data_IF_593012745714
#
_entry.id   IF_593012745714
#
_cell.length_a   1.000
_cell.length_b   1.000
_cell.length_c   1.000
_cell.angle_alpha   90.00
_cell.angle_beta   90.00
_cell.angle_gamma   90.00
#
_symmetry.space_group_name_H-M   'P 1'
#
loop_
_entity.id
_entity.type
_entity.pdbx_description
1 polymer ?
#
# COMPACT_ATOMS: atom_id res chain seq x y z
N UNK A 1 43.84 -63.65 -42.13
CA UNK A 1 42.80 -64.26 -41.44
C UNK A 1 42.44 -63.08 -40.02
N UNK A 2 41.15 -62.43 -40.69
CA UNK A 2 40.74 -61.48 -39.94
C UNK A 2 39.18 -62.05 -38.91
N UNK A 3 39.39 -61.79 -37.55
CA UNK A 3 38.80 -62.39 -36.56
C UNK A 3 37.49 -61.75 -36.42
N UNK A 4 36.20 -62.72 -36.98
CA UNK A 4 35.10 -62.00 -36.99
C UNK A 4 34.57 -61.24 -35.30
N UNK A 5 34.31 -60.81 -35.03
CA UNK A 5 33.90 -60.06 -33.68
C UNK A 5 32.55 -60.39 -33.66
N UNK A 6 31.57 -61.62 -33.30
CA UNK A 6 30.51 -61.41 -33.12
C UNK A 6 29.77 -60.60 -31.87
N UNK A 7 29.60 -59.39 -32.30
CA UNK A 7 29.12 -58.36 -31.10
C UNK A 7 27.39 -59.05 -30.91
N UNK A 8 27.03 -59.54 -29.77
CA UNK A 8 25.81 -59.89 -29.52
C UNK A 8 24.85 -59.16 -29.36
N UNK A 9 23.85 -58.60 -30.16
CA UNK A 9 22.60 -57.95 -30.36
C UNK A 9 21.68 -57.18 -29.19
N UNK A 10 22.14 -58.35 -27.84
CA UNK A 10 21.64 -57.83 -26.36
C UNK A 10 22.73 -56.84 -25.95
N UNK A 11 23.98 -56.59 -26.43
CA UNK A 11 24.73 -56.17 -25.77
C UNK A 11 24.52 -54.47 -26.42
N UNK A 12 24.20 -54.40 -27.59
CA UNK A 12 23.69 -52.88 -28.24
C UNK A 12 22.38 -51.97 -27.48
N UNK A 13 21.77 -53.03 -26.79
CA UNK A 13 21.22 -52.11 -25.69
C UNK A 13 21.14 -52.46 -24.66
N UNK A 14 22.76 -52.32 -23.68
CA UNK A 14 22.94 -52.14 -22.38
C UNK A 14 23.58 -50.87 -22.18
N UNK A 15 24.43 -49.99 -23.15
CA UNK A 15 24.59 -48.36 -23.29
C UNK A 15 23.73 -47.54 -23.56
N UNK A 16 23.31 -47.16 -22.59
CA UNK A 16 22.22 -46.03 -22.86
C UNK A 16 23.25 -44.85 -23.52
N UNK A 17 22.25 -44.79 -25.12
CA UNK A 17 23.09 -43.55 -25.88
C UNK A 17 23.52 -42.59 -25.63
N UNK A 18 24.75 -42.12 -25.22
CA UNK A 18 24.96 -40.54 -25.05
C UNK A 18 24.47 -39.76 -25.42
N UNK A 19 23.54 -39.80 -26.82
CA UNK A 19 22.61 -38.80 -27.52
C UNK A 19 21.36 -39.16 -27.03
N UNK A 20 20.64 -39.76 -25.88
CA UNK A 20 19.41 -39.38 -25.57
C UNK A 20 19.64 -37.81 -25.16
N UNK A 21 18.33 -36.86 -25.80
CA UNK A 21 18.19 -35.65 -24.94
C UNK A 21 17.50 -35.54 -24.09
N UNK A 22 18.19 -34.30 -23.36
CA UNK A 22 17.35 -34.22 -21.75
C UNK A 22 15.63 -34.44 -21.68
N UNK A 23 15.26 -34.40 -22.98
CA UNK A 23 13.79 -34.59 -22.68
C UNK A 23 13.52 -36.18 -22.78
N UNK A 24 14.39 -36.75 -23.63
CA UNK A 24 14.22 -38.78 -23.68
C UNK A 24 14.53 -39.39 -22.48
N UNK A 25 15.76 -39.00 -22.13
CA UNK A 25 16.52 -39.09 -20.27
C UNK A 25 15.20 -38.98 -19.19
N UNK A 26 14.36 -38.02 -19.08
CA UNK A 26 12.97 -37.55 -18.76
C UNK A 26 12.18 -38.55 -18.92
N UNK A 27 11.48 -38.71 -20.19
CA UNK A 27 10.82 -40.02 -20.06
C UNK A 27 10.95 -41.22 -19.85
N UNK A 28 11.76 -41.37 -20.22
CA UNK A 28 12.19 -42.93 -20.09
C UNK A 28 12.52 -42.89 -18.27
N UNK A 29 13.13 -41.84 -17.25
CA UNK A 29 12.78 -41.99 -15.95
C UNK A 29 11.46 -41.74 -15.57
N UNK A 30 10.29 -41.37 -16.13
CA UNK A 30 8.91 -41.21 -15.38
C UNK A 30 8.29 -42.64 -16.17
N UNK A 31 8.22 -43.21 -16.99
CA UNK A 31 7.86 -44.28 -16.92
C UNK A 31 8.75 -45.84 -16.14
N UNK A 32 9.87 -45.42 -15.95
CA UNK A 32 10.45 -46.74 -14.70
C UNK A 32 9.69 -46.29 -13.71
N UNK A 33 9.37 -44.97 -13.19
CA UNK A 33 9.05 -44.28 -11.81
C UNK A 33 7.89 -43.79 -11.98
N UNK A 34 6.78 -44.89 -12.81
CA UNK A 34 5.21 -44.39 -13.10
C UNK A 34 4.61 -43.48 -11.40
N UNK A 35 4.36 -44.35 -10.44
CA UNK A 35 3.93 -43.94 -8.91
C UNK A 35 4.17 -42.75 -8.26
N UNK A 36 5.93 -42.67 -8.96
CA UNK A 36 6.51 -41.04 -8.36
C UNK A 36 6.25 -39.53 -9.63
N UNK A 37 6.13 -40.07 -10.88
CA UNK A 37 5.79 -39.53 -11.83
C UNK A 37 3.96 -38.90 -11.73
N UNK A 38 3.05 -39.82 -11.38
CA UNK A 38 1.66 -39.60 -10.73
C UNK A 38 1.31 -38.94 -9.43
N UNK A 39 2.64 -38.95 -8.32
CA UNK A 39 2.53 -38.24 -6.82
C UNK A 39 2.86 -36.83 -7.45
N UNK A 40 3.95 -36.51 -8.39
CA UNK A 40 4.48 -34.84 -8.73
C UNK A 40 3.65 -34.24 -9.53
N UNK A 41 2.72 -34.68 -10.22
CA UNK A 41 1.59 -34.18 -11.00
C UNK A 41 0.28 -33.97 -10.60
N UNK A 42 0.42 -35.23 -9.69
CA UNK A 42 -0.95 -34.94 -8.42
C UNK A 42 -0.87 -33.35 -7.32
N UNK A 43 0.75 -33.45 -6.85
CA UNK A 43 1.16 -32.37 -6.47
C UNK A 43 0.99 -31.07 -7.06
N UNK A 44 1.69 -30.71 -7.90
CA UNK A 44 1.39 -29.83 -9.10
C UNK A 44 0.35 -29.02 -9.39
N UNK A 45 -0.76 -30.22 -9.50
CA UNK A 45 -2.26 -29.60 -10.25
C UNK A 45 -2.71 -29.67 -8.76
N UNK A 46 -2.85 -30.32 -7.57
CA UNK A 46 -2.93 -29.31 -6.41
C UNK A 46 -2.43 -28.14 -6.04
N UNK A 47 -1.79 -27.98 -6.00
CA UNK A 47 -0.58 -26.56 -6.04
C UNK A 47 -1.60 -25.59 -6.81
N UNK A 48 -1.92 -25.93 -8.07
CA UNK A 48 -2.12 -24.91 -9.12
C UNK A 48 -3.57 -24.91 -8.72
N UNK A 49 -4.30 -25.86 -8.37
CA UNK A 49 -5.83 -25.90 -7.93
C UNK A 49 -6.07 -24.55 -6.73
N UNK A 50 -4.99 -24.90 -5.70
CA UNK A 50 -5.10 -23.88 -3.99
C UNK A 50 -4.36 -22.58 -4.81
N UNK A 51 -3.74 -22.47 -5.63
CA UNK A 51 -3.13 -20.76 -5.87
C UNK A 51 -4.39 -20.19 -6.72
N UNK A 52 -4.74 -21.40 -7.43
CA UNK A 52 -6.22 -20.08 -8.22
C UNK A 52 -7.73 -20.03 -7.21
N UNK A 53 -7.79 -21.21 -6.64
CA UNK A 53 -9.09 -20.79 -6.00
C UNK A 53 -8.46 -19.54 -4.30
N UNK A 54 -7.64 -19.12 -3.92
CA UNK A 54 -6.64 -18.24 -3.24
C UNK A 54 -7.11 -17.32 -3.85
N UNK A 55 -6.52 -17.14 -5.39
CA UNK A 55 -6.72 -15.66 -6.43
C UNK A 55 -7.76 -15.14 -6.26
N UNK A 56 -8.99 -16.27 -6.42
CA UNK A 56 -10.27 -15.73 -7.07
C UNK A 56 -10.83 -15.43 -5.19
N UNK A 57 -10.39 -15.84 -4.27
CA UNK A 57 -10.84 -15.72 -3.01
C UNK A 57 -10.83 -14.18 -2.21
N UNK A 58 -9.11 -14.39 -2.74
CA UNK A 58 -8.71 -12.60 -2.43
C UNK A 58 -9.15 -11.63 -3.35
N UNK A 59 -9.89 -11.89 -4.66
CA UNK A 59 -10.06 -10.81 -5.78
C UNK A 59 -11.57 -10.77 -5.18
N UNK A 60 -12.48 -11.93 -5.35
CA UNK A 60 -13.94 -11.72 -4.23
C UNK A 60 -13.85 -10.92 -2.90
N UNK A 61 -13.27 -11.13 -1.93
CA UNK A 61 -13.19 -10.43 -1.26
C UNK A 61 -12.48 -8.92 -1.17
N UNK A 62 -11.65 -8.72 -2.41
CA UNK A 62 -11.16 -6.97 -2.08
C UNK A 62 -12.41 -6.58 -2.91
N UNK A 63 -13.18 -7.31 -3.74
CA UNK A 63 -14.55 -6.99 -4.48
C UNK A 63 -15.74 -6.03 -3.60
N UNK A 64 -15.85 -6.93 -2.85
CA UNK A 64 -16.87 -7.10 -1.60
C UNK A 64 -16.82 -5.81 -0.96
N UNK A 65 -14.83 -5.50 -0.20
CA UNK A 65 -14.70 -4.81 0.29
C UNK A 65 -15.02 -3.50 0.00
N UNK A 66 -14.56 -3.23 -1.62
CA UNK A 66 -14.71 -2.20 -1.63
C UNK A 66 -16.22 -1.85 -1.86
N UNK A 67 -17.23 -2.53 -2.31
CA UNK A 67 -18.39 -2.06 -2.28
C UNK A 67 -18.74 -1.34 -0.97
N UNK A 68 -18.57 -2.21 -0.09
CA UNK A 68 -18.80 -1.82 1.08
C UNK A 68 -18.07 -0.16 1.59
N UNK A 69 -16.94 -0.01 1.32
CA UNK A 69 -16.27 1.49 1.04
C UNK A 69 -17.27 2.20 0.20
N UNK A 70 -18.02 1.82 -0.61
CA UNK A 70 -18.76 2.64 -1.54
C UNK A 70 -19.85 3.29 -0.64
N UNK A 71 -20.55 1.78 0.14
CA UNK A 71 -21.79 2.47 0.96
C UNK A 71 -21.10 3.10 1.57
N UNK A 72 -20.39 3.10 2.23
CA UNK A 72 -19.89 4.04 4.04
C UNK A 72 -19.70 5.47 2.99
N UNK A 73 -19.26 5.89 2.25
CA UNK A 73 -18.94 6.61 1.19
C UNK A 73 -20.13 7.84 1.07
N UNK A 74 -21.49 6.95 0.89
CA UNK A 74 -22.59 6.95 0.47
C UNK A 74 -23.55 7.27 1.28
N UNK A 75 -23.16 7.26 2.66
CA UNK A 75 -23.89 7.96 3.96
C UNK A 75 -22.75 8.82 4.71
N UNK A 76 -22.34 9.22 4.01
CA UNK A 76 -20.89 10.13 4.74
C UNK A 76 -21.42 11.90 5.33
N UNK A 77 -22.24 12.21 4.22
CA UNK A 77 -22.71 13.29 4.79
C UNK A 77 -24.08 13.23 5.65
N UNK A 78 -24.47 11.96 6.12
CA UNK A 78 -25.35 11.67 7.20
C UNK A 78 -24.80 12.19 8.45
N UNK A 79 -26.21 12.46 9.25
CA UNK A 79 -25.66 12.74 10.68
C UNK A 79 -25.24 11.50 11.66
N UNK A 80 -26.43 10.20 11.15
CA UNK A 80 -25.67 9.13 11.38
C UNK A 80 -24.50 8.12 11.06
N UNK A 81 -23.47 8.87 10.44
CA UNK A 81 -23.00 7.99 9.70
C UNK A 81 -22.08 7.43 10.65
N UNK A 82 -21.16 8.17 11.69
CA UNK A 82 -20.73 7.71 12.21
C UNK A 82 -20.64 6.08 12.70
N UNK A 83 -22.26 6.21 12.66
CA UNK A 83 -22.59 4.46 13.86
C UNK A 83 -23.01 3.80 12.61
N UNK A 84 -23.12 3.81 10.83
CA UNK A 84 -23.52 3.51 9.91
C UNK A 84 -22.01 2.74 9.78
N UNK A 85 -21.29 3.77 9.70
CA UNK A 85 -20.08 3.57 9.13
C UNK A 85 -19.16 2.22 10.11
N UNK A 86 -19.15 2.28 11.38
CA UNK A 86 -18.67 1.52 12.07
C UNK A 86 -19.44 0.03 12.10
N UNK A 87 -21.01 -0.11 11.82
CA UNK A 87 -21.48 -1.00 11.57
C UNK A 87 -21.33 -2.14 10.09
N UNK A 88 -20.90 -1.07 9.49
CA UNK A 88 -19.87 -1.47 7.75
C UNK A 88 -18.63 -1.85 7.92
N UNK A 89 -18.00 -1.12 8.74
CA UNK A 89 -16.25 -1.46 8.91
C UNK A 89 -16.36 -3.18 9.69
N UNK A 90 -16.79 -3.35 10.73
CA UNK A 90 -17.04 -4.76 11.22
C UNK A 90 -16.91 -6.04 10.03
N UNK A 91 -17.70 -6.03 9.31
CA UNK A 91 -18.05 -6.66 8.14
C UNK A 91 -16.68 -6.65 7.20
N UNK A 92 -16.19 -5.66 7.08
CA UNK A 92 -14.94 -5.70 6.43
C UNK A 92 -13.52 -6.43 5.98
N UNK A 93 -13.00 -7.04 5.53
CA UNK A 93 -11.93 -8.07 6.04
C UNK A 93 -10.46 -6.83 6.36
N UNK A 94 -9.55 -7.19 6.91
CA UNK A 94 -8.04 -6.54 7.36
C UNK A 94 -7.48 -6.02 6.06
N UNK A 95 -7.12 -5.06 5.56
CA UNK A 95 -6.48 -4.88 4.22
C UNK A 95 -7.02 -3.42 3.99
N UNK A 96 -6.07 -2.49 2.82
CA UNK A 96 -6.00 -1.64 2.16
C UNK A 96 -7.78 -0.66 2.16
N UNK A 97 -9.15 -1.55 1.86
CA UNK A 97 -10.17 -1.21 1.65
C UNK A 97 -11.11 -0.79 2.64
N UNK A 98 -10.40 -1.29 3.75
CA UNK A 98 -10.93 -1.24 5.40
C UNK A 98 -10.26 0.13 6.14
N UNK A 99 -8.66 0.24 5.75
CA UNK A 99 -8.06 1.40 6.31
C UNK A 99 -8.67 2.70 5.69
N UNK A 100 -8.86 2.34 4.33
CA UNK A 100 -9.41 3.46 3.57
C UNK A 100 -11.00 4.03 3.81
N UNK A 101 -11.01 3.33 4.06
CA UNK A 101 -12.51 3.57 4.87
C UNK A 101 -12.44 3.74 6.29
N UNK A 102 -11.92 3.44 6.74
CA UNK A 102 -11.76 4.25 8.21
C UNK A 102 -11.64 5.24 8.08
N UNK A 103 -9.90 5.77 6.94
CA UNK A 103 -10.17 7.11 7.18
C UNK A 103 -10.92 8.42 7.30
N UNK A 104 -12.34 7.86 6.23
CA UNK A 104 -13.03 8.58 6.00
C UNK A 104 -13.97 8.78 7.46
N UNK A 105 -13.89 7.90 8.08
CA UNK A 105 -15.01 7.49 9.62
C UNK A 105 -13.68 8.33 10.67
N UNK A 106 -12.73 8.65 10.44
CA UNK A 106 -11.64 9.70 10.89
C UNK A 106 -11.96 10.87 10.86
N UNK A 107 -11.82 11.48 9.34
CA UNK A 107 -12.33 12.39 9.17
C UNK A 107 -13.50 13.55 9.52
N UNK A 108 -14.61 12.36 9.08
CA UNK A 108 -15.77 12.65 10.01
C UNK A 108 -15.46 13.12 11.45
N UNK A 109 -15.25 12.54 12.33
CA UNK A 109 -14.78 12.73 13.88
C UNK A 109 -13.66 14.25 13.76
N UNK A 110 -13.05 14.15 13.13
CA UNK A 110 -12.10 15.47 12.92
C UNK A 110 -13.19 16.70 12.71
N UNK A 111 -14.00 16.53 11.30
CA UNK A 111 -14.76 17.83 11.61
C UNK A 111 -15.37 18.28 12.27
N UNK A 112 -16.03 17.19 12.96
CA UNK A 112 -16.89 17.63 14.46
C UNK A 112 -16.04 17.96 15.22
N UNK A 113 -14.97 18.14 15.54
CA UNK A 113 -13.95 18.45 17.06
C UNK A 113 -13.58 17.31 17.63
N UNK A 114 -13.90 16.41 17.05
CA UNK A 114 -13.83 14.55 18.36
C UNK A 114 -12.66 14.81 17.76
N UNK A 115 -11.39 15.28 18.15
CA UNK A 115 -10.15 14.97 17.56
C UNK A 115 -9.57 13.71 18.44
N UNK A 116 -9.97 13.57 19.48
CA UNK A 116 -9.35 11.99 20.55
C UNK A 116 -9.63 10.50 19.77
N UNK A 117 -11.04 11.07 19.22
CA UNK A 117 -11.49 9.74 18.52
C UNK A 117 -11.22 9.75 17.14
N UNK A 118 -11.02 10.31 16.38
CA UNK A 118 -10.03 10.96 15.28
C UNK A 118 -8.67 10.19 15.43
N UNK A 119 -7.67 10.62 16.15
CA UNK A 119 -6.33 10.32 16.20
C UNK A 119 -6.61 8.74 16.74
N UNK A 120 -7.36 8.09 17.38
CA UNK A 120 -7.63 6.94 17.71
C UNK A 120 -7.33 5.83 16.20
N UNK A 121 -8.35 6.74 15.70
CA UNK A 121 -8.89 5.88 13.97
C UNK A 121 -7.43 6.29 12.97
N UNK A 122 -6.37 7.30 13.13
CA UNK A 122 -5.53 7.38 12.05
C UNK A 122 -4.41 7.31 12.75
N UNK A 123 -4.42 6.61 14.27
CA UNK A 123 -2.91 5.90 14.45
C UNK A 123 -3.28 4.42 14.02
N UNK A 124 -4.64 3.88 14.45
CA UNK A 124 -4.58 2.27 14.10
C UNK A 124 -4.27 2.70 12.60
N UNK A 125 -5.04 3.03 11.27
CA UNK A 125 -4.62 3.19 10.13
C UNK A 125 -3.27 3.26 10.04
N UNK A 126 -2.38 3.86 10.86
CA UNK A 126 -0.66 3.95 10.50
C UNK A 126 -0.12 2.76 11.12
N UNK A 127 -0.84 2.07 11.85
CA UNK A 127 -0.28 0.56 12.68
C UNK A 127 -0.73 -0.33 11.81
N UNK A 128 -1.67 -0.30 10.97
CA UNK A 128 -1.95 -1.06 9.90
C UNK A 128 -1.44 -1.01 8.34
N UNK A 129 -0.92 0.46 8.14
CA UNK A 129 -0.64 0.91 6.87
C UNK A 129 1.13 -0.10 6.83
N UNK A 130 1.43 -0.24 5.82
CA UNK A 130 3.33 0.03 6.00
C UNK A 130 3.45 1.55 5.51
N UNK A 131 4.45 1.75 6.07
CA UNK A 131 5.18 3.05 6.05
C UNK A 131 5.30 3.65 4.23
N UNK A 132 4.84 4.51 3.48
CA UNK A 132 4.78 4.74 2.10
C UNK A 132 3.70 4.30 1.35
N UNK A 133 2.67 3.56 2.40
CA UNK A 133 1.45 3.60 1.40
C UNK A 133 0.47 4.74 1.32
N UNK A 134 -0.16 4.92 0.92
CA UNK A 134 -1.01 6.21 0.63
C UNK A 134 -2.02 6.51 2.08
N UNK A 135 -2.70 5.21 2.45
CA UNK A 135 -3.39 5.23 3.05
C UNK A 135 -2.58 5.35 4.36
N UNK A 136 -1.17 5.02 5.01
CA UNK A 136 -0.34 5.63 5.87
C UNK A 136 -0.22 6.99 6.18
N UNK A 137 0.06 7.20 4.96
CA UNK A 137 0.04 8.89 4.58
C UNK A 137 -0.91 9.39 4.92
N UNK A 138 -2.02 9.35 4.41
CA UNK A 138 -3.73 9.84 4.73
C UNK A 138 -3.44 9.84 6.15
N UNK A 139 -3.22 8.67 7.03
CA UNK A 139 -3.72 8.75 7.94
C UNK A 139 -2.56 9.92 9.13
N UNK A 140 -1.26 9.48 8.38
CA UNK A 140 -0.40 10.48 9.21
C UNK A 140 -0.07 11.96 8.78
N UNK A 141 -1.21 12.36 7.99
CA UNK A 141 -1.41 14.32 7.65
C UNK A 141 -2.84 14.52 8.38
N UNK A 142 -3.81 13.64 8.58
CA UNK A 142 -4.63 13.69 9.61
C UNK A 142 -4.50 13.86 11.00
N UNK A 143 -3.79 12.68 11.03
CA UNK A 143 -2.91 13.20 12.57
C UNK A 143 -2.41 14.58 12.98
N UNK A 144 -1.64 14.82 12.37
CA UNK A 144 -0.59 16.38 11.80
C UNK A 144 -1.94 17.02 12.07
N UNK A 145 -3.29 17.29 11.04
CA UNK A 145 -3.99 18.64 10.77
C UNK A 145 -4.51 18.05 12.58
N UNK A 146 -5.13 17.09 12.84
CA UNK A 146 -5.57 17.20 14.55
C UNK A 146 -4.58 17.60 15.35
N UNK A 147 -2.83 17.68 15.55
CA UNK A 147 -2.58 18.07 16.49
C UNK A 147 -2.51 19.68 16.06
N UNK A 148 -2.33 19.96 14.87
CA UNK A 148 -2.29 21.54 14.76
C UNK A 148 -3.80 22.00 15.35
N UNK A 149 -4.42 21.62 14.98
CA UNK A 149 -6.44 22.24 15.49
C UNK A 149 -6.27 22.07 17.01
N UNK A 150 -5.48 21.26 17.31
CA UNK A 150 -5.18 21.37 19.13
C UNK A 150 -4.65 22.18 19.89
N UNK A 151 -3.47 22.64 18.78
CA UNK A 151 -2.49 24.16 18.82
C UNK A 151 -1.15 23.43 19.48
N UNK A 152 -0.86 21.98 19.36
CA UNK A 152 0.66 21.07 19.63
C UNK A 152 1.31 21.30 18.10
N UNK A 153 1.53 22.34 17.83
CA UNK A 153 2.19 22.67 16.72
C UNK A 153 3.94 22.04 16.26
N UNK A 154 4.04 21.85 17.77
CA UNK A 154 5.48 20.87 17.28
C UNK A 154 5.24 19.44 17.07
N UNK A 155 4.03 19.05 17.45
CA UNK A 155 3.54 17.68 17.28
C UNK A 155 3.68 17.49 15.54
N UNK A 156 2.32 18.42 15.48
CA UNK A 156 1.91 18.69 14.18
C UNK A 156 3.16 19.37 12.98
N UNK A 157 4.24 20.20 13.14
CA UNK A 157 5.53 20.16 12.25
C UNK A 157 6.27 18.67 11.87
N UNK A 158 6.48 18.40 13.12
CA UNK A 158 6.95 16.92 13.40
C UNK A 158 6.30 16.14 12.46
N UNK A 159 5.22 15.85 12.05
CA UNK A 159 3.97 14.82 11.37
C UNK A 159 4.52 15.62 9.85
N UNK A 160 3.82 16.86 9.97
CA UNK A 160 4.14 16.80 8.23
C UNK A 160 5.57 17.09 7.48
N UNK A 161 6.33 17.42 8.53
CA UNK A 161 7.75 17.15 8.32
C UNK A 161 7.81 15.91 7.49
N UNK A 162 7.70 14.84 8.26
CA UNK A 162 8.01 13.03 8.00
C UNK A 162 7.29 12.42 6.99
N UNK A 163 6.27 13.41 6.23
CA UNK A 163 5.60 13.01 5.02
C UNK A 163 6.11 13.33 3.78
N UNK A 164 6.87 14.81 4.42
CA UNK A 164 7.68 15.60 3.06
C UNK A 164 8.85 14.92 2.86
N UNK A 165 9.50 14.39 3.98
CA UNK A 165 10.95 13.53 3.86
C UNK A 165 10.74 11.93 3.42
N UNK A 166 9.57 11.61 3.14
CA UNK A 166 8.81 9.95 3.25
C UNK A 166 9.84 9.56 1.33
N UNK A 167 9.73 10.80 0.97
CA UNK A 167 9.60 11.22 -0.61
C UNK A 167 8.88 10.27 -1.18
N UNK A 168 7.79 10.53 -1.28
CA UNK A 168 6.40 9.48 -2.19
C UNK A 168 5.94 10.20 -3.22
N UNK A 169 4.85 9.63 -3.90
CA UNK A 169 4.02 10.16 -4.80
C UNK A 169 2.92 11.42 -3.93
N UNK A 170 3.19 10.82 -2.60
CA UNK A 170 2.05 12.13 -2.21
C UNK A 170 1.73 13.51 -2.69
N UNK A 171 0.67 14.00 -2.84
CA UNK A 171 0.59 15.12 -3.22
C UNK A 171 1.15 16.48 -1.77
N UNK A 172 1.97 16.93 -2.12
CA UNK A 172 2.84 17.58 -0.73
C UNK A 172 2.55 18.94 -1.28
N UNK A 173 1.49 19.71 -2.02
CA UNK A 173 1.53 20.80 -1.62
C UNK A 173 0.48 21.67 -0.44
N UNK A 174 -0.58 20.85 -0.25
CA UNK A 174 -0.72 21.38 1.02
C UNK A 174 0.07 20.71 2.45
N UNK A 175 0.24 20.11 2.36
CA UNK A 175 1.56 19.39 3.48
C UNK A 175 2.78 20.60 3.82
N UNK A 176 3.41 21.00 2.83
CA UNK A 176 4.40 22.45 3.31
C UNK A 176 3.62 23.38 3.54
N UNK A 177 2.51 23.70 2.93
CA UNK A 177 1.62 25.07 3.44
C UNK A 177 1.04 24.84 4.63
N UNK A 178 0.66 23.65 5.28
CA UNK A 178 0.17 23.68 6.65
C UNK A 178 1.55 23.33 7.74
N UNK A 179 2.75 22.91 7.74
CA UNK A 179 3.66 23.00 7.98
C UNK A 179 4.09 24.34 7.90
N UNK A 180 4.79 25.32 7.16
CA UNK A 180 4.68 26.90 7.29
C UNK A 180 3.79 27.44 8.06
N UNK A 181 2.45 27.03 8.04
CA UNK A 181 1.65 27.47 8.95
C UNK A 181 1.79 27.36 10.54
N UNK A 182 1.80 25.99 10.42
CA UNK A 182 2.54 25.62 11.74
C UNK A 182 3.63 26.18 12.45
N UNK A 183 4.56 26.43 11.62
CA UNK A 183 5.77 27.18 12.29
C UNK A 183 5.46 28.47 12.62
N UNK A 184 4.55 28.94 11.57
CA UNK A 184 4.16 30.57 12.22
C UNK A 184 3.58 30.55 13.37
N UNK A 185 2.50 29.41 13.49
CA UNK A 185 1.53 30.11 15.23
C UNK A 185 2.26 29.39 15.77
N UNK A 186 3.28 28.54 15.65
CA UNK A 186 4.78 28.07 16.78
C UNK A 186 5.34 29.56 16.99
N UNK A 187 5.55 30.54 16.36
CA UNK A 187 6.48 31.92 16.89
C UNK A 187 7.67 31.69 16.04
N UNK A 188 7.76 30.69 15.25
CA UNK A 188 8.90 30.46 14.30
C UNK A 188 8.66 30.69 12.97
N UNK A 189 9.04 32.47 12.98
CA UNK A 189 8.64 32.79 11.12
C UNK A 189 9.93 32.99 10.58
N UNK A 190 10.88 32.54 11.22
CA UNK A 190 12.02 32.28 10.44
C UNK A 190 11.93 30.89 9.17
N UNK A 191 11.64 29.44 10.09
CA UNK A 191 11.63 28.88 9.49
C UNK A 191 10.09 28.99 8.38
N UNK A 192 9.15 29.15 9.29
CA UNK A 192 7.97 29.56 8.09
C UNK A 192 8.47 30.24 6.37
N UNK A 193 9.20 31.00 6.74
CA UNK A 193 9.66 31.69 5.63
C UNK A 193 10.85 30.52 4.69
N UNK A 194 11.11 30.02 5.30
CA UNK A 194 12.14 28.82 4.78
C UNK A 194 11.38 28.01 3.98
N UNK A 195 10.56 27.40 4.45
CA UNK A 195 9.38 26.60 3.97
C UNK A 195 8.79 27.32 2.65
N UNK A 196 8.20 28.61 3.00
CA UNK A 196 7.16 29.03 1.34
C UNK A 196 8.57 29.22 0.71
N UNK A 197 9.58 29.78 1.18
CA UNK A 197 10.13 29.89 -0.17
C UNK A 197 11.13 28.34 -1.09
N UNK A 198 10.95 27.35 0.03
CA UNK A 198 10.79 25.92 -1.06
C UNK A 198 9.50 25.69 -1.71
N UNK A 199 8.69 26.15 -0.55
CA UNK A 199 7.19 25.78 -1.97
C UNK A 199 7.54 26.76 -3.69
N UNK A 200 7.97 27.83 -2.97
CA UNK A 200 8.06 28.76 -4.52
C UNK A 200 8.28 28.40 -5.59
N UNK A 201 9.86 27.68 -4.86
CA UNK A 201 10.67 26.89 -5.93
C UNK A 201 10.19 25.94 -6.91
N UNK A 202 9.48 24.56 -5.66
CA UNK A 202 9.33 23.27 -5.61
C UNK A 202 8.01 23.05 -6.57
N UNK A 203 6.88 24.56 -6.46
CA UNK A 203 5.93 24.41 -6.67
C UNK A 203 5.53 25.75 -8.06
N UNK A 204 6.18 26.10 -8.59
CA UNK A 204 6.53 27.73 -9.29
C UNK A 204 5.47 27.08 -10.37
N UNK A 205 4.50 25.79 -10.96
CA UNK A 205 3.83 25.90 -11.78
C UNK A 205 2.51 25.95 -11.23
N UNK A 206 2.48 25.68 -10.11
CA UNK A 206 1.10 25.90 -9.57
C UNK A 206 0.58 26.62 -9.20
N UNK A 207 -1.13 26.46 -9.98
CA UNK A 207 -1.99 27.82 -10.01
C UNK A 207 -2.31 28.69 -8.74
N UNK A 208 -1.79 28.41 -7.25
CA UNK A 208 -1.92 28.62 -5.89
C UNK A 208 -0.26 29.43 -5.91
N UNK A 209 0.67 29.25 -6.81
CA UNK A 209 2.23 30.52 -6.28
C UNK A 209 1.66 31.41 -5.82
N UNK A 210 0.84 32.68 -6.37
CA UNK A 210 0.64 33.61 -6.39
C UNK A 210 0.15 34.16 -4.45
N UNK A 211 -0.11 33.16 -3.88
CA UNK A 211 -0.32 32.74 -2.51
C UNK A 211 0.09 32.55 -1.93
N UNK A 212 1.30 31.92 -2.19
CA UNK A 212 2.91 31.60 -1.48
C UNK A 212 3.72 33.18 -1.45
N UNK A 213 3.90 33.48 -2.56
CA UNK A 213 4.50 35.07 -2.54
C UNK A 213 3.61 36.07 -1.43
N UNK A 214 2.14 36.28 -1.81
CA UNK A 214 2.03 37.22 -0.80
C UNK A 214 1.96 36.80 0.31
N UNK A 215 2.06 35.41 1.12
CA UNK A 215 2.41 35.26 2.32
C UNK A 215 4.07 35.38 3.12
N UNK A 216 4.86 34.82 1.93
CA UNK A 216 6.34 35.37 2.04
C UNK A 216 6.19 37.21 2.09
N UNK A 217 6.06 37.94 1.52
CA UNK A 217 6.08 39.38 1.62
C UNK A 217 4.78 39.94 2.88
N UNK A 218 4.06 39.10 3.09
CA UNK A 218 3.62 39.58 4.58
C UNK A 218 4.36 39.30 6.00
N UNK A 219 5.14 38.06 5.63
CA UNK A 219 5.61 37.49 6.83
C UNK A 219 7.38 38.33 6.96
N UNK A 220 7.59 39.11 5.65
CA UNK A 220 8.98 40.00 5.55
C UNK A 220 8.52 41.40 5.64
N UNK A 221 7.54 41.92 6.23
CA UNK A 221 7.09 42.93 6.41
C UNK A 221 7.39 43.42 7.77
#
# INVERSE_FOLDING_TARGET
MAKRLKVSRKDLFKEPDQFLSTSEKAILFFMDNRSTAIAVIAVILLAGSSFIGFKYYQETRTLRDEAFYFEIEKVSDNDSFASEAKAILVKMGEGYQKERASLLLADSHFQKREFEKADVIYSTVMSNSLPGEINYQMAQVGLAYSFESKGDYKKAIAMFKSVIDANTSFPLFEVYWSLSKCHELNKDVSNSLLILREMQIKFSENPQVDKIESRIKQLSA
#
